data_IF_037393880903
#
_entry.id   IF_037393880903
#
_cell.length_a   1.000
_cell.length_b   1.000
_cell.length_c   1.000
_cell.angle_alpha   90.00
_cell.angle_beta   90.00
_cell.angle_gamma   90.00
#
_symmetry.space_group_name_H-M   'P 1'
#
loop_
_entity.id
_entity.type
_entity.pdbx_description
1 polymer ?
#
# COMPACT_ATOMS: atom_id res chain seq x y z
N UNK A 1 -1.74 4.90 47.00
CA UNK A 1 -2.46 4.03 45.91
C UNK A 1 -0.77 3.54 45.91
N UNK A 2 -0.41 2.49 45.72
CA UNK A 2 1.05 2.37 45.20
C UNK A 2 1.19 3.16 44.12
N UNK A 3 2.37 3.17 43.82
CA UNK A 3 2.89 3.84 42.59
C UNK A 3 3.33 2.92 41.43
N UNK A 4 2.74 2.74 40.60
CA UNK A 4 3.11 1.82 39.67
C UNK A 4 4.42 2.00 38.65
N UNK A 5 5.41 0.76 39.08
CA UNK A 5 6.69 1.07 38.72
C UNK A 5 6.61 0.32 37.26
N UNK A 6 7.65 0.36 36.80
CA UNK A 6 8.22 -0.06 34.60
C UNK A 6 8.15 -1.80 35.03
N UNK A 7 8.66 -1.72 35.91
CA UNK A 7 8.74 -3.56 36.11
C UNK A 7 7.29 -4.29 36.46
N UNK A 8 6.57 -3.66 36.90
CA UNK A 8 5.33 -4.12 37.33
C UNK A 8 4.69 -3.95 35.28
N UNK A 9 4.91 -2.86 35.21
CA UNK A 9 4.59 -2.52 33.36
C UNK A 9 5.07 -4.07 32.62
N UNK A 10 6.36 -4.46 32.30
CA UNK A 10 6.98 -4.88 32.12
C UNK A 10 6.27 -6.23 32.41
N UNK A 11 6.09 -6.71 33.80
CA UNK A 11 5.80 -8.06 34.51
C UNK A 11 4.07 -8.12 33.42
N UNK A 12 3.31 -7.35 33.05
CA UNK A 12 1.86 -7.12 32.76
C UNK A 12 1.72 -7.20 31.43
N UNK A 13 2.89 -6.69 30.74
CA UNK A 13 2.57 -6.92 28.76
C UNK A 13 3.56 -8.09 28.49
N UNK A 14 4.21 -9.03 29.30
CA UNK A 14 4.82 -9.97 28.96
C UNK A 14 4.14 -11.18 28.80
N UNK A 15 2.96 -11.30 29.62
CA UNK A 15 1.65 -12.15 29.69
C UNK A 15 1.16 -12.54 28.13
N UNK A 16 1.47 -11.35 27.19
CA UNK A 16 0.51 -11.34 26.15
C UNK A 16 2.17 -11.45 25.10
N UNK A 17 2.95 -11.36 25.34
CA UNK A 17 3.92 -11.64 24.57
C UNK A 17 4.26 -9.96 23.80
N UNK A 18 4.02 -9.15 24.72
CA UNK A 18 4.28 -7.69 24.28
C UNK A 18 6.01 -7.00 25.34
N UNK A 19 6.58 -6.25 24.68
CA UNK A 19 7.70 -6.02 25.61
C UNK A 19 7.82 -4.55 25.52
N UNK A 20 8.30 -3.60 26.81
CA UNK A 20 7.99 -2.68 26.90
C UNK A 20 9.74 -2.44 26.90
N UNK A 21 9.80 -1.66 25.83
CA UNK A 21 11.28 -0.44 24.96
C UNK A 21 11.61 0.27 25.63
N UNK A 22 10.56 1.32 26.12
CA UNK A 22 11.21 2.60 27.12
C UNK A 22 11.76 1.94 28.34
N UNK A 23 12.88 3.07 28.64
CA UNK A 23 13.57 2.65 30.19
C UNK A 23 13.07 3.17 31.19
N UNK A 24 12.47 4.00 31.06
CA UNK A 24 11.35 4.75 32.14
C UNK A 24 9.95 4.91 31.91
N UNK A 25 9.18 4.89 33.08
CA UNK A 25 7.55 5.16 33.28
C UNK A 25 7.79 6.70 33.76
N UNK A 26 7.01 7.44 33.64
CA UNK A 26 6.76 8.52 34.31
C UNK A 26 5.31 8.55 34.84
N UNK A 27 4.08 8.63 33.68
CA UNK A 27 3.09 8.35 34.47
C UNK A 27 1.87 8.23 33.61
N UNK A 28 0.90 7.88 33.82
CA UNK A 28 -0.56 6.89 32.75
C UNK A 28 -0.35 7.37 31.84
N UNK A 29 -0.32 8.93 31.44
CA UNK A 29 -0.20 9.84 29.68
C UNK A 29 0.57 9.94 29.54
N UNK A 30 1.93 9.50 29.43
CA UNK A 30 3.06 9.93 29.06
C UNK A 30 3.22 8.76 28.16
N UNK A 31 3.53 9.23 26.90
CA UNK A 31 4.08 7.95 25.66
C UNK A 31 5.19 7.31 26.36
N UNK A 32 4.83 5.80 25.76
CA UNK A 32 5.94 4.97 26.43
C UNK A 32 5.65 4.16 25.02
N UNK A 33 6.79 3.26 24.38
CA UNK A 33 7.52 2.93 23.43
C UNK A 33 7.31 0.84 23.75
N UNK A 34 6.55 0.46 23.10
CA UNK A 34 6.03 -0.86 23.28
C UNK A 34 6.59 -1.96 22.13
N UNK A 35 6.80 -3.12 22.31
CA UNK A 35 6.66 -3.73 21.00
C UNK A 35 5.64 -4.98 21.19
N UNK A 36 4.92 -4.93 20.25
CA UNK A 36 4.05 -6.27 20.14
C UNK A 36 4.65 -7.99 19.80
N UNK A 37 4.11 -8.60 19.79
CA UNK A 37 3.82 -10.05 19.92
C UNK A 37 4.63 -10.24 18.48
N UNK A 38 4.38 -9.37 17.50
CA UNK A 38 5.14 -9.19 15.70
C UNK A 38 6.59 -8.80 16.06
N UNK A 39 6.69 -8.06 16.82
CA UNK A 39 7.78 -7.12 16.67
C UNK A 39 7.61 -5.90 16.25
N UNK A 40 6.71 -5.19 15.96
CA UNK A 40 6.11 -3.96 15.92
C UNK A 40 6.15 -2.51 16.79
N UNK A 41 6.69 -1.85 16.98
CA UNK A 41 6.95 -0.84 17.61
C UNK A 41 5.23 0.16 18.10
N UNK A 42 5.00 0.18 19.08
CA UNK A 42 3.89 0.66 19.34
C UNK A 42 3.97 2.14 20.38
N UNK A 43 3.80 3.31 20.08
CA UNK A 43 3.67 4.34 20.40
C UNK A 43 2.42 4.61 21.58
N UNK A 44 2.47 4.51 22.80
CA UNK A 44 1.29 5.15 23.13
C UNK A 44 1.47 4.79 24.72
N UNK A 45 0.66 6.05 25.30
CA UNK A 45 0.30 5.86 26.90
C UNK A 45 0.16 4.93 27.88
N UNK A 46 0.75 4.29 29.37
CA UNK A 46 0.20 3.14 29.40
C UNK A 46 -0.95 3.03 29.41
N UNK A 47 -1.99 4.32 29.75
CA UNK A 47 -3.41 4.13 30.23
C UNK A 47 -4.24 3.69 29.11
N UNK A 48 -3.58 3.93 27.54
CA UNK A 48 -4.21 3.08 26.59
C UNK A 48 -3.97 1.04 26.39
N UNK A 49 -2.65 1.35 26.44
CA UNK A 49 -1.91 -0.03 26.31
C UNK A 49 -2.94 -1.01 27.71
N UNK A 50 -2.35 -1.08 28.71
CA UNK A 50 -3.31 -1.19 29.88
C UNK A 50 -5.40 -1.29 29.61
N UNK A 51 -5.68 -0.77 29.33
CA UNK A 51 -7.32 -0.79 28.88
C UNK A 51 -7.08 -2.10 27.90
N UNK A 52 -6.46 -1.75 26.54
CA UNK A 52 -6.62 -2.63 25.49
C UNK A 52 -5.15 -2.52 24.97
N UNK A 53 -4.38 -3.90 24.78
CA UNK A 53 -3.04 -3.91 23.92
C UNK A 53 -3.75 -5.02 22.59
N UNK A 54 -4.04 -3.40 21.81
CA UNK A 54 -3.82 -3.57 20.10
C UNK A 54 -2.61 -2.97 19.75
N UNK A 55 -2.20 -3.37 18.75
CA UNK A 55 -1.10 -3.28 17.66
C UNK A 55 -1.76 -2.77 16.65
N UNK A 56 -1.81 -1.34 16.51
CA UNK A 56 -2.43 -0.86 15.21
C UNK A 56 -2.42 -1.24 14.05
N UNK A 57 -0.72 -1.51 14.31
CA UNK A 57 -0.37 -2.41 12.63
C UNK A 57 -1.01 -3.77 12.69
N UNK A 58 -0.56 -4.79 13.71
CA UNK A 58 -1.46 -6.01 13.60
C UNK A 58 -2.84 -6.14 13.01
N UNK A 59 -3.57 -5.21 13.42
CA UNK A 59 -4.90 -5.16 13.52
C UNK A 59 -5.50 -4.03 12.45
N UNK A 60 -4.72 -3.46 11.56
CA UNK A 60 -5.26 -2.83 10.07
C UNK A 60 -4.49 -4.04 8.98
N UNK A 61 -3.47 -4.88 9.55
CA UNK A 61 -3.44 -5.68 8.34
C UNK A 61 -4.04 -6.99 8.90
N UNK A 62 -4.26 -7.12 9.89
CA UNK A 62 -5.31 -8.84 10.18
C UNK A 62 -6.46 -8.29 9.43
N UNK A 63 -7.10 -7.69 9.95
CA UNK A 63 -8.77 -7.33 9.26
C UNK A 63 -8.74 -6.65 7.35
N UNK A 64 -7.46 -5.97 7.36
CA UNK A 64 -7.55 -6.36 5.82
C UNK A 64 -7.07 -7.55 4.41
N UNK A 65 -6.27 -8.13 5.19
CA UNK A 65 -5.55 -9.69 4.66
C UNK A 65 -6.29 -10.29 4.84
N UNK A 66 -7.22 -10.52 6.19
CA UNK A 66 -7.85 -11.97 6.42
C UNK A 66 -9.24 -11.96 5.87
N UNK A 67 -9.60 -10.78 5.30
CA UNK A 67 -11.15 -10.92 4.95
C UNK A 67 -10.52 -10.36 3.00
N UNK A 68 -9.66 -10.80 2.52
CA UNK A 68 -9.82 -11.24 0.73
C UNK A 68 -9.54 -13.03 0.97
N UNK A 69 -10.92 -13.30 0.11
CA UNK A 69 -10.93 -14.85 -0.29
C UNK A 69 -9.67 -14.87 -1.61
N UNK A 70 -9.03 -15.22 -1.33
CA UNK A 70 -7.90 -15.96 -2.30
C UNK A 70 -8.68 -17.13 -2.78
N UNK A 71 -8.24 -16.73 -4.35
CA UNK A 71 -8.94 -17.34 -5.13
C UNK A 71 -7.65 -18.10 -6.27
N UNK A 72 -7.48 -19.65 -6.08
CA UNK A 72 -6.50 -20.48 -6.33
C UNK A 72 -6.24 -19.91 -7.47
N UNK A 73 -4.63 -19.91 -8.01
CA UNK A 73 -4.47 -19.60 -9.59
C UNK A 73 -4.16 -21.18 -10.09
N UNK A 74 -5.26 -20.62 -11.14
CA UNK A 74 -4.99 -22.12 -12.29
C UNK A 74 -3.46 -22.79 -13.09
N UNK A 75 -3.57 -23.79 -13.18
CA UNK A 75 -2.13 -24.27 -13.51
C UNK A 75 -1.60 -23.33 -15.32
N UNK A 76 -0.67 -23.09 -15.54
CA UNK A 76 -0.14 -22.94 -17.41
C UNK A 76 -0.66 -21.42 -17.19
N UNK A 77 -1.50 -20.12 -16.18
CA UNK A 77 -2.46 -19.23 -16.35
C UNK A 77 -1.37 -18.07 -15.89
N UNK A 78 -0.82 -17.18 -16.29
CA UNK A 78 -0.20 -16.14 -15.49
C UNK A 78 -1.06 -14.77 -14.84
N UNK A 79 0.01 -14.96 -13.92
CA UNK A 79 -0.86 -13.90 -12.44
C UNK A 79 -0.25 -12.59 -12.43
N UNK A 80 -0.68 -11.21 -12.63
CA UNK A 80 -0.40 -10.30 -12.71
C UNK A 80 -1.12 -9.82 -10.91
N UNK A 81 0.11 -9.00 -10.15
CA UNK A 81 -0.94 -8.16 -9.16
C UNK A 81 -0.27 -6.31 -10.14
N UNK A 82 -1.78 -5.54 -9.91
CA UNK A 82 -0.79 -4.09 -10.09
C UNK A 82 -1.30 -3.26 -8.79
N UNK A 83 -0.58 -2.00 -8.77
CA UNK A 83 -0.61 -1.51 -7.68
C UNK A 83 -0.81 0.10 -8.18
N UNK A 84 -1.87 1.06 -7.77
CA UNK A 84 -2.34 2.18 -7.89
C UNK A 84 -1.51 3.03 -6.42
N UNK A 85 -0.15 2.90 -6.28
CA UNK A 85 0.56 3.15 -5.27
C UNK A 85 0.80 4.76 -4.40
N UNK A 86 -0.08 4.27 -2.65
CA UNK A 86 -0.34 5.56 -2.26
C UNK A 86 -0.12 5.43 -0.81
N UNK A 87 0.67 6.47 -0.16
CA UNK A 87 1.00 6.12 1.40
C UNK A 87 -0.52 6.11 2.00
N UNK A 88 -1.66 6.83 1.95
CA UNK A 88 -2.80 6.38 2.73
C UNK A 88 -4.13 5.49 2.25
N UNK A 89 -3.95 5.32 0.89
CA UNK A 89 -4.78 3.77 0.27
C UNK A 89 -4.31 3.94 -1.22
N UNK A 90 -4.10 2.66 -0.78
CA UNK A 90 -3.40 2.22 -2.45
C UNK A 90 -4.10 1.22 -3.25
N UNK A 91 -4.68 1.14 -4.26
CA UNK A 91 -5.57 0.57 -5.07
C UNK A 91 -4.54 -0.34 -5.32
N UNK A 92 -5.50 -1.72 -5.66
CA UNK A 92 -4.48 -3.08 -6.37
C UNK A 92 -5.51 -4.01 -6.89
N UNK A 93 -5.56 -4.32 -8.17
CA UNK A 93 -6.08 -6.09 -8.98
C UNK A 93 -5.11 -6.96 -9.22
N UNK A 94 -5.78 -7.96 -9.26
CA UNK A 94 -5.63 -9.09 -9.87
C UNK A 94 -5.95 -9.50 -11.70
N UNK A 95 -5.11 -10.32 -12.04
CA UNK A 95 -5.64 -10.40 -13.38
C UNK A 95 -5.11 -12.11 -13.18
N UNK A 96 -6.03 -12.88 -13.80
CA UNK A 96 -4.88 -14.53 -14.22
C UNK A 96 -5.38 -14.06 -15.93
N UNK A 97 -4.16 -14.12 -16.49
CA UNK A 97 -4.02 -13.65 -17.93
C UNK A 97 -4.86 -12.71 -18.20
N UNK A 98 -5.63 -12.27 -19.07
CA UNK A 98 -6.38 -11.26 -19.40
C UNK A 98 -7.63 -10.77 -18.47
N UNK A 99 -7.97 -11.98 -17.41
CA UNK A 99 -9.48 -11.77 -16.88
C UNK A 99 -9.02 -11.06 -15.07
N UNK A 100 -9.83 -10.34 -14.95
CA UNK A 100 -10.06 -9.60 -13.96
C UNK A 100 -10.40 -10.80 -12.99
N UNK A 101 -9.88 -11.15 -11.81
CA UNK A 101 -9.96 -12.13 -10.92
C UNK A 101 -10.30 -11.24 -9.28
N UNK A 102 -9.66 -10.40 -9.45
CA UNK A 102 -9.94 -9.23 -7.96
C UNK A 102 -9.51 -8.17 -7.87
N UNK A 103 -9.66 -7.44 -6.91
CA UNK A 103 -9.28 -6.02 -6.87
C UNK A 103 -9.76 -5.17 -5.45
N UNK A 104 -9.21 -4.25 -5.40
CA UNK A 104 -9.73 -3.73 -3.88
C UNK A 104 -8.98 -2.19 -3.36
N UNK A 105 -8.93 -1.73 -1.97
CA UNK A 105 -7.86 -1.06 -2.00
C UNK A 105 -7.15 -1.79 -0.81
N UNK A 106 -6.29 -0.89 -0.68
CA UNK A 106 -5.24 -0.72 1.25
C UNK A 106 -5.54 0.54 2.03
N UNK A 107 -5.69 0.52 2.64
CA UNK A 107 -6.36 1.71 3.39
C UNK A 107 -5.21 1.72 4.71
N UNK A 108 -4.39 3.27 5.12
CA UNK A 108 -3.69 2.71 6.32
C UNK A 108 -4.31 4.84 6.99
N UNK A 109 -4.23 4.54 8.10
CA UNK A 109 -4.38 5.95 9.19
C UNK A 109 -3.33 6.26 9.54
N UNK A 110 -2.08 5.17 10.02
CA UNK A 110 -0.81 5.97 10.74
C UNK A 110 -0.64 7.24 9.99
N UNK A 111 -0.52 8.14 11.46
CA UNK A 111 -0.14 9.63 11.54
C UNK A 111 1.50 9.47 10.23
N UNK A 112 2.61 8.68 11.13
CA UNK A 112 3.66 8.69 11.05
C UNK A 112 3.84 7.93 9.33
N UNK A 113 4.83 8.83 8.35
CA UNK A 113 4.96 8.03 7.30
C UNK A 113 5.77 7.06 7.02
N UNK A 114 6.83 7.08 7.97
CA UNK A 114 7.61 5.09 7.91
C UNK A 114 6.85 4.01 8.29
N UNK A 115 6.14 4.81 9.40
CA UNK A 115 4.80 3.88 9.90
C UNK A 115 4.01 3.13 8.39
N UNK A 116 3.62 4.01 8.17
CA UNK A 116 2.45 3.93 6.53
C UNK A 116 3.09 3.34 5.45
N UNK A 117 4.42 3.47 5.02
CA UNK A 117 5.46 2.42 4.54
C UNK A 117 5.63 1.20 4.50
N UNK A 118 6.16 1.43 5.64
CA UNK A 118 5.95 -0.04 6.45
C UNK A 118 4.80 -1.10 6.11
N UNK A 119 3.60 -0.05 6.95
CA UNK A 119 1.92 -1.30 6.75
C UNK A 119 1.98 -1.56 5.25
N UNK A 120 2.27 -0.61 4.12
CA UNK A 120 1.80 -0.91 2.72
C UNK A 120 3.19 -1.87 2.38
N UNK A 121 4.06 -1.70 2.67
CA UNK A 121 5.37 -2.81 2.35
C UNK A 121 5.08 -4.43 2.97
N UNK A 122 4.53 -4.19 4.45
CA UNK A 122 4.15 -5.59 4.62
C UNK A 122 2.73 -5.95 4.37
N UNK A 123 2.03 -5.00 3.93
CA UNK A 123 0.48 -5.90 3.08
C UNK A 123 0.93 -6.25 1.78
N UNK A 124 2.24 -5.56 1.00
CA UNK A 124 2.49 -6.45 -0.26
C UNK A 124 3.04 -7.30 -0.22
N UNK A 125 3.83 -7.48 1.43
CA UNK A 125 4.65 -9.16 1.47
C UNK A 125 3.16 -10.10 1.42
N UNK A 126 2.42 -9.36 2.54
CA UNK A 126 1.13 -10.59 2.65
C UNK A 126 0.34 -10.86 0.75
N UNK A 127 -0.05 -9.77 -0.14
CA UNK A 127 -0.23 -10.13 -0.82
C UNK A 127 0.54 -11.20 -2.12
N UNK A 128 1.68 -11.12 -1.75
CA UNK A 128 2.52 -11.55 -3.10
C UNK A 128 2.83 -13.32 -2.07
N UNK A 129 2.49 -13.08 -1.11
CA UNK A 129 2.65 -14.82 -0.33
C UNK A 129 1.41 -15.47 -0.74
N UNK A 130 0.50 -14.76 -0.55
CA UNK A 130 -1.16 -15.16 -0.81
C UNK A 130 -1.58 -15.16 -1.87
N UNK A 131 -1.20 -14.47 -3.11
CA UNK A 131 -2.03 -14.78 -4.53
C UNK A 131 -0.79 -14.99 -5.72
N UNK A 132 0.48 -15.21 -5.01
CA UNK A 132 1.37 -15.52 -5.87
C UNK A 132 1.78 -15.08 -7.44
N UNK A 133 2.01 -13.32 -7.54
CA UNK A 133 1.50 -13.63 -8.93
C UNK A 133 2.90 -13.48 -9.66
N UNK A 134 2.65 -13.90 -11.01
CA UNK A 134 4.11 -13.95 -11.82
C UNK A 134 4.83 -12.93 -12.49
N UNK A 135 3.57 -11.60 -12.54
CA UNK A 135 4.02 -10.58 -12.20
C UNK A 135 3.64 -9.03 -11.65
N UNK A 136 4.48 -8.22 -11.47
CA UNK A 136 4.22 -7.15 -11.23
C UNK A 136 4.25 -5.54 -11.26
N UNK A 137 2.60 -5.09 -11.84
CA UNK A 137 2.69 -3.43 -12.11
C UNK A 137 2.62 -2.90 -11.06
N UNK A 138 3.43 -1.71 -11.20
CA UNK A 138 3.44 -0.54 -10.54
C UNK A 138 3.47 0.41 -10.87
N UNK A 139 2.18 1.54 -10.78
CA UNK A 139 2.26 3.39 -11.38
C UNK A 139 3.63 4.01 -11.10
N UNK A 140 4.19 4.65 -12.11
CA UNK A 140 4.89 5.09 -12.55
C UNK A 140 4.62 6.43 -11.54
N UNK A 141 5.59 6.80 -10.73
CA UNK A 141 5.28 8.57 -10.43
C UNK A 141 6.42 9.58 -10.76
N UNK A 142 5.19 10.54 -11.24
CA UNK A 142 5.47 11.75 -11.87
C UNK A 142 5.58 13.17 -11.27
N UNK A 143 6.80 13.81 -11.37
CA UNK A 143 6.95 15.21 -10.82
C UNK A 143 5.52 15.68 -11.72
N UNK A 144 4.42 16.00 -10.63
CA UNK A 144 3.21 16.80 -11.69
C UNK A 144 4.00 18.35 -12.25
N UNK A 145 3.58 18.56 -13.56
CA UNK A 145 4.46 19.68 -14.24
C UNK A 145 3.78 20.87 -13.50
N UNK A 146 4.53 21.46 -12.77
CA UNK A 146 4.16 22.92 -11.91
C UNK A 146 3.83 23.94 -12.97
N UNK A 147 4.05 24.07 -14.06
CA UNK A 147 3.50 24.82 -15.01
C UNK A 147 4.56 26.00 -14.70
N UNK A 148 3.93 26.98 -15.54
CA UNK A 148 4.97 28.32 -15.64
C UNK A 148 4.39 29.15 -14.48
N UNK A 149 3.75 28.56 -13.16
CA UNK A 149 3.72 29.15 -11.73
C UNK A 149 4.91 29.87 -11.33
N UNK A 150 4.44 31.05 -10.75
CA UNK A 150 6.21 31.58 -9.78
C UNK A 150 6.00 30.51 -8.98
N UNK A 151 7.61 30.30 -8.36
CA UNK A 151 7.91 29.94 -7.86
C UNK A 151 7.46 30.09 -5.98
N UNK A 152 7.22 31.26 -6.10
CA UNK A 152 6.25 31.97 -4.94
C UNK A 152 4.99 31.20 -4.39
N UNK A 153 4.39 30.37 -5.45
CA UNK A 153 3.19 29.54 -4.92
C UNK A 153 3.49 28.58 -3.52
N UNK A 154 2.65 28.33 -2.57
CA UNK A 154 2.70 27.49 -1.69
C UNK A 154 2.13 26.30 -2.49
N UNK A 155 1.59 26.11 -3.34
CA UNK A 155 1.22 24.62 -4.30
C UNK A 155 1.85 23.84 -4.43
N UNK A 156 3.41 24.95 -4.98
CA UNK A 156 4.57 23.96 -5.67
C UNK A 156 5.21 23.56 -4.18
N UNK A 157 5.24 23.80 -3.51
CA UNK A 157 5.99 23.16 -2.17
C UNK A 157 5.40 21.79 -1.79
N UNK A 158 3.51 22.09 -2.19
CA UNK A 158 2.46 20.91 -1.66
C UNK A 158 3.01 19.84 -2.51
N UNK A 159 3.21 20.25 -3.84
CA UNK A 159 3.61 19.22 -5.14
C UNK A 159 4.58 18.70 -4.99
N UNK A 160 6.04 19.08 -4.52
CA UNK A 160 7.32 18.64 -4.44
C UNK A 160 6.88 17.73 -3.08
N UNK A 161 6.47 18.07 -2.00
CA UNK A 161 6.58 17.16 -1.06
C UNK A 161 5.40 15.95 -1.01
N UNK A 162 4.52 16.08 -1.97
CA UNK A 162 3.52 14.50 -2.46
C UNK A 162 4.68 13.75 -3.37
N UNK A 163 5.47 14.31 -4.66
CA UNK A 163 6.47 13.66 -4.91
C UNK A 163 6.80 13.05 -4.02
N UNK A 164 8.12 13.79 -3.39
CA UNK A 164 8.89 12.82 -2.40
C UNK A 164 8.51 11.93 -1.56
N UNK A 165 7.27 11.68 -0.72
CA UNK A 165 6.58 10.82 -0.34
C UNK A 165 6.37 9.85 -0.86
N UNK A 166 5.51 9.66 -2.04
CA UNK A 166 5.78 9.18 -3.34
C UNK A 166 6.66 8.32 -3.72
N UNK A 167 7.85 8.82 -4.11
CA UNK A 167 9.52 8.66 -4.49
C UNK A 167 9.90 7.55 -3.40
N UNK A 168 9.43 7.70 -1.75
CA UNK A 168 10.23 6.77 -1.33
C UNK A 168 9.30 5.78 -0.65
N UNK A 169 7.72 5.66 -0.94
CA UNK A 169 6.96 4.70 -1.05
C UNK A 169 7.45 3.61 -2.04
N UNK A 170 7.89 4.33 -3.46
CA UNK A 170 7.76 3.55 -4.50
C UNK A 170 9.16 2.54 -4.51
N UNK A 171 10.39 3.60 -3.77
CA UNK A 171 11.71 2.88 -4.06
C UNK A 171 11.42 1.83 -3.02
N UNK A 172 10.62 1.75 -1.45
CA UNK A 172 10.59 0.76 -1.09
C UNK A 172 9.72 -0.69 -1.27
N UNK A 173 8.71 -0.10 -2.04
CA UNK A 173 8.01 -1.18 -2.98
C UNK A 173 9.00 -1.70 -3.73
N UNK A 174 9.50 -1.29 -4.96
CA UNK A 174 10.47 -1.94 -5.78
C UNK A 174 11.18 -2.70 -4.97
N UNK A 175 12.10 -1.90 -3.76
CA UNK A 175 13.10 -2.89 -3.00
C UNK A 175 12.59 -4.25 -2.92
N UNK A 176 11.27 -4.23 -2.13
CA UNK A 176 10.67 -5.55 -1.86
C UNK A 176 10.26 -6.06 -2.61
N UNK A 177 9.60 -5.85 -4.20
CA UNK A 177 9.36 -6.78 -5.03
C UNK A 177 10.69 -7.47 -5.47
N UNK A 178 11.29 -6.56 -5.51
CA UNK A 178 12.75 -7.16 -6.29
C UNK A 178 13.55 -8.55 -5.16
N UNK A 179 13.43 -7.86 -3.59
CA UNK A 179 13.80 -9.00 -2.79
C UNK A 179 13.32 -10.26 -2.56
N UNK A 180 11.58 -10.20 -3.30
CA UNK A 180 11.00 -11.24 -3.61
C UNK A 180 11.07 -12.17 -5.17
N UNK A 181 12.05 -11.28 -5.55
CA UNK A 181 12.08 -12.38 -7.06
C UNK A 181 11.01 -11.93 -8.10
N UNK A 182 9.91 -11.21 -7.87
CA UNK A 182 9.05 -11.14 -8.89
C UNK A 182 9.53 -10.04 -10.08
N UNK A 183 9.48 -10.49 -10.96
CA UNK A 183 9.15 -9.56 -12.34
C UNK A 183 8.23 -8.83 -12.16
N UNK A 184 9.17 -7.60 -12.07
CA UNK A 184 8.26 -5.91 -12.48
C UNK A 184 8.19 -5.32 -13.44
N UNK A 185 7.15 -4.22 -13.83
CA UNK A 185 7.04 -2.97 -14.20
C UNK A 185 6.51 -2.16 -13.87
N UNK A 186 7.19 -0.88 -14.11
CA UNK A 186 6.69 0.44 -13.77
C UNK A 186 5.83 0.85 -14.89
N UNK A 187 4.65 1.30 -14.78
CA UNK A 187 3.61 1.40 -15.64
C UNK A 187 3.04 3.52 -15.79
N UNK A 188 3.91 4.24 -16.85
CA UNK A 188 3.97 5.11 -16.91
C UNK A 188 2.27 5.64 -17.02
N UNK A 189 1.93 6.50 -16.78
CA UNK A 189 0.45 6.75 -16.01
C UNK A 189 -0.01 7.32 -17.63
N UNK A 190 1.09 8.31 -18.61
CA UNK A 190 0.17 8.50 -19.51
C UNK A 190 0.04 6.95 -20.69
N UNK A 191 0.60 6.01 -20.62
CA UNK A 191 0.86 5.01 -21.52
C UNK A 191 -0.37 4.21 -21.26
N UNK A 192 -0.41 3.61 -19.80
CA UNK A 192 -1.64 3.05 -19.35
C UNK A 192 -2.90 3.67 -19.63
N UNK A 193 -3.35 4.56 -19.02
CA UNK A 193 -4.25 5.26 -19.53
C UNK A 193 -4.22 5.66 -21.09
N UNK A 194 -3.78 5.88 -22.18
CA UNK A 194 -3.96 5.57 -23.72
C UNK A 194 -4.42 4.53 -23.67
N UNK A 195 -3.55 3.11 -23.61
CA UNK A 195 -3.67 1.59 -23.42
C UNK A 195 -5.63 1.71 -23.46
N UNK A 196 -6.04 1.97 -21.99
CA UNK A 196 -7.77 1.85 -21.29
C UNK A 196 -8.10 2.97 -22.48
N UNK A 197 -7.66 3.60 -22.83
CA UNK A 197 -8.52 4.67 -23.45
C UNK A 197 -9.35 5.73 -22.84
N UNK A 198 -8.58 5.96 -21.79
CA UNK A 198 -9.11 6.83 -20.87
C UNK A 198 -9.42 8.55 -21.54
N UNK A 199 -10.04 9.11 -21.58
CA UNK A 199 -10.46 10.55 -21.77
C UNK A 199 -10.41 11.19 -20.85
N UNK A 200 -10.17 12.81 -21.50
CA UNK A 200 -10.91 13.73 -19.99
C UNK A 200 -9.57 15.07 -20.54
N UNK A 201 -9.88 16.29 -20.38
CA UNK A 201 -9.45 17.67 -20.04
C UNK A 201 -8.41 17.79 -18.66
N UNK A 202 -9.55 17.32 -17.81
CA UNK A 202 -8.84 17.28 -16.29
C UNK A 202 -8.63 16.36 -15.89
N UNK A 203 -8.14 16.58 -14.42
CA UNK A 203 -7.93 14.89 -13.18
C UNK A 203 -9.05 14.67 -12.99
N UNK A 204 -10.20 15.01 -12.99
CA UNK A 204 -11.44 14.66 -12.14
C UNK A 204 -12.06 14.00 -13.54
N UNK A 205 -11.82 14.29 -14.80
CA UNK A 205 -12.62 14.19 -16.19
C UNK A 205 -12.20 12.25 -16.13
N UNK A 206 -10.14 12.54 -16.18
CA UNK A 206 -9.70 11.23 -16.32
C UNK A 206 -10.36 10.12 -15.36
N UNK A 207 -10.24 10.15 -14.05
CA UNK A 207 -11.06 8.93 -13.18
C UNK A 207 -12.50 9.07 -13.43
N UNK A 208 -13.31 9.97 -13.62
CA UNK A 208 -14.61 9.48 -13.76
C UNK A 208 -14.48 8.58 -15.60
N UNK A 209 -13.59 8.87 -16.51
CA UNK A 209 -13.57 8.49 -17.96
C UNK A 209 -12.90 6.97 -16.91
N UNK A 210 -12.28 6.69 -16.31
CA UNK A 210 -11.54 5.26 -15.75
C UNK A 210 -12.35 4.60 -15.36
N UNK A 211 -13.40 5.27 -14.46
CA UNK A 211 -14.68 4.36 -13.55
C UNK A 211 -15.73 3.72 -14.47
N UNK A 212 -16.13 4.90 -15.81
CA UNK A 212 -16.99 4.34 -16.84
C UNK A 212 -15.98 3.40 -17.64
N UNK A 213 -15.13 3.18 -17.91
CA UNK A 213 -14.34 2.29 -18.54
C UNK A 213 -14.38 0.61 -17.63
N UNK A 214 -14.10 0.61 -16.63
CA UNK A 214 -14.42 -0.44 -15.53
C UNK A 214 -15.67 -0.62 -15.60
N UNK A 215 -17.14 0.29 -15.55
CA UNK A 215 -17.71 -0.27 -15.14
C UNK A 215 -18.24 -1.07 -16.58
N UNK A 216 -17.64 -0.41 -17.60
CA UNK A 216 -18.37 -0.79 -19.13
C UNK A 216 -17.56 -2.36 -19.60
N UNK A 217 -16.42 -2.15 -18.59
CA UNK A 217 -15.63 -3.73 -18.82
C UNK A 217 -16.44 -4.90 -17.81
N UNK A 218 -16.82 -4.53 -17.19
CA UNK A 218 -16.58 -5.67 -16.24
C UNK A 218 -18.31 -5.83 -15.36
N UNK A 219 -18.53 -4.86 -15.62
CA UNK A 219 -20.69 -4.78 -14.66
C UNK A 219 -20.05 -3.73 -13.32
N UNK A 220 -19.14 -3.28 -12.83
CA UNK A 220 -19.18 -3.09 -11.62
C UNK A 220 -18.75 -1.71 -11.65
N UNK A 221 -19.13 -1.12 -10.17
CA UNK A 221 -19.02 0.18 -9.66
C UNK A 221 -17.71 0.02 -8.44
N UNK A 222 -16.73 0.69 -9.03
CA UNK A 222 -15.73 1.27 -7.93
C UNK A 222 -14.99 2.73 -7.55
N UNK A 223 -14.05 2.89 -6.51
CA UNK A 223 -13.84 3.95 -6.68
C UNK A 223 -12.46 4.19 -7.42
N UNK A 224 -12.14 5.67 -7.32
CA UNK A 224 -11.09 5.90 -8.27
C UNK A 224 -9.94 5.04 -8.46
N UNK A 225 -9.51 4.96 -7.00
CA UNK A 225 -8.14 4.35 -6.67
C UNK A 225 -7.81 2.50 -7.51
N UNK A 226 -9.52 2.04 -6.76
CA UNK A 226 -9.76 0.73 -7.54
C UNK A 226 -9.97 0.33 -9.11
N UNK A 227 -10.33 2.28 -9.91
CA UNK A 227 -11.00 1.68 -11.34
C UNK A 227 -8.72 2.15 -11.47
N UNK A 228 -8.31 3.18 -11.26
CA UNK A 228 -6.70 3.41 -11.65
C UNK A 228 -5.91 2.36 -11.13
N UNK A 229 -6.41 1.15 -10.21
CA UNK A 229 -5.81 -0.43 -10.32
C UNK A 229 -5.96 -0.93 -11.41
N UNK A 230 -7.34 -1.34 -11.94
CA UNK A 230 -7.55 -2.46 -12.36
C UNK A 230 -7.29 -1.68 -13.91
N UNK A 231 -7.43 -0.57 -14.23
CA UNK A 231 -6.61 0.26 -15.58
C UNK A 231 -5.17 -0.45 -15.90
N UNK A 232 -4.33 0.40 -14.74
CA UNK A 232 -2.75 -0.30 -14.74
C UNK A 232 -2.61 -1.96 -15.21
N UNK A 233 -3.84 -2.82 -14.13
CA UNK A 233 -3.72 -4.41 -14.19
C UNK A 233 -4.03 -4.46 -15.49
N UNK A 234 -5.09 -4.21 -16.19
CA UNK A 234 -5.41 -4.29 -17.30
C UNK A 234 -4.21 -4.26 -18.42
N UNK A 235 -3.41 -3.08 -18.65
CA UNK A 235 -2.44 -2.65 -19.33
C UNK A 235 -1.35 -3.51 -19.26
N UNK A 236 -1.01 -4.41 -17.81
CA UNK A 236 -0.52 -4.74 -17.41
C UNK A 236 -0.56 -6.66 -18.19
N UNK A 237 -1.88 -6.75 -17.72
CA UNK A 237 -2.26 -8.10 -18.05
C UNK A 237 -2.39 -8.58 -19.95
N UNK A 238 -2.59 -7.21 -20.56
CA UNK A 238 -2.35 -7.38 -22.61
C UNK A 238 -1.02 -6.76 -22.79
N UNK A 239 -0.24 -6.60 -22.15
CA UNK A 239 1.22 -6.24 -22.67
C UNK A 239 2.02 -7.28 -22.37
N UNK A 240 2.19 -7.92 -21.14
CA UNK A 240 3.18 -8.72 -20.78
C UNK A 240 2.95 -9.82 -21.56
N UNK A 241 4.18 -10.24 -22.34
CA UNK A 241 4.40 -11.18 -23.31
C UNK A 241 4.56 -10.30 -24.59
N UNK A 242 4.28 -8.90 -24.80
CA UNK A 242 4.94 -8.14 -25.58
C UNK A 242 6.11 -7.32 -25.97
N UNK A 243 6.50 -6.96 -24.45
CA UNK A 243 7.24 -6.23 -23.97
C UNK A 243 8.81 -6.19 -23.55
N UNK A 244 9.80 -6.16 -23.97
CA UNK A 244 11.47 -6.54 -23.27
C UNK A 244 11.83 -5.61 -22.43
N UNK A 245 10.83 -4.77 -21.36
CA UNK A 245 10.83 -3.98 -20.30
C UNK A 245 10.82 -5.10 -18.81
N UNK A 246 10.87 -6.15 -19.21
CA UNK A 246 10.47 -6.98 -17.47
C UNK A 246 11.80 -7.32 -16.86
N UNK A 247 11.93 -6.38 -16.16
CA UNK A 247 13.50 -6.86 -15.14
C UNK A 247 13.49 -8.51 -15.01
N UNK A 248 13.90 -9.42 -15.75
CA UNK A 248 14.29 -11.02 -15.99
C UNK A 248 15.94 -10.92 -15.04
N UNK A 249 15.19 -12.15 -13.62
CA UNK A 249 16.62 -12.34 -13.25
C UNK A 249 17.42 -13.30 -13.46
N UNK A 250 18.35 -13.19 -13.81
CA UNK A 250 19.27 -14.56 -14.45
C UNK A 250 19.79 -15.34 -12.83
#
# INVERSE_FOLDING_TARGET
MARIKIEDIRAEVEKDNWKVISEEYVNLETEMIFECAEGHQVFAPWKKIRQKRECPICKENYYKINEIKIIPKKKGIKRSLSLDQATYITGWSIYDGTKLVKYGIFETRLANEVERDTAVKNWLINMIQNWKPDYIGIEDIQLQDLGKRSIKDSDNIVGIQTFKVLAHLQGILLNTIYEQKIPFIVCPTPTWRKHCGVKGKTKADKKRSMQLLVKQWFDISVTNDEADAIGIGKYVAETIGRQYDIVEWE
#
